data_IF_500766606746
#
_entry.id   IF_500766606746
#
_cell.length_a   1.000
_cell.length_b   1.000
_cell.length_c   1.000
_cell.angle_alpha   90.00
_cell.angle_beta   90.00
_cell.angle_gamma   90.00
#
_symmetry.space_group_name_H-M   'P 1'
#
loop_
_entity.id
_entity.type
_entity.pdbx_description
1 polymer ?
#
# COMPACT_ATOMS: atom_id res chain seq x y z
N UNK A 1 -11.31 -4.12 42.29
CA UNK A 1 -10.54 -5.53 41.45
C UNK A 1 -9.69 -4.90 40.54
N UNK A 2 -8.36 -5.24 41.02
CA UNK A 2 -6.98 -5.23 39.95
C UNK A 2 -7.20 -6.14 39.05
N UNK A 3 -7.72 -6.06 38.18
CA UNK A 3 -7.95 -7.14 37.20
C UNK A 3 -6.73 -6.10 36.08
N UNK A 4 -5.77 -7.23 35.73
CA UNK A 4 -4.59 -7.31 34.54
C UNK A 4 -4.20 -6.24 33.58
N UNK A 5 -3.22 -5.83 34.34
CA UNK A 5 -1.91 -4.69 34.22
C UNK A 5 -0.96 -5.69 33.20
N UNK A 6 -1.01 -6.53 32.74
CA UNK A 6 -0.44 -7.40 32.06
C UNK A 6 0.14 -7.41 31.18
N UNK A 7 1.25 -6.43 31.00
CA UNK A 7 2.12 -5.70 30.24
C UNK A 7 2.10 -7.08 29.51
N UNK A 8 1.84 -7.63 27.86
CA UNK A 8 1.73 -8.41 27.18
C UNK A 8 3.64 -8.10 26.69
N UNK A 9 4.46 -9.46 27.21
CA UNK A 9 6.15 -9.40 27.33
C UNK A 9 6.13 -9.07 25.94
N UNK A 10 6.98 -7.57 25.77
CA UNK A 10 7.22 -7.15 24.32
C UNK A 10 8.38 -7.92 24.33
N UNK A 11 8.28 -8.90 23.12
CA UNK A 11 9.37 -9.97 22.54
C UNK A 11 10.63 -8.80 22.05
N UNK A 12 10.68 -7.68 21.53
CA UNK A 12 11.47 -7.22 20.91
C UNK A 12 12.39 -5.98 20.86
N UNK A 13 12.79 -6.08 22.40
CA UNK A 13 14.16 -4.75 22.38
C UNK A 13 15.04 -5.26 21.81
N UNK A 14 15.61 -6.43 21.62
CA UNK A 14 16.66 -6.53 21.44
C UNK A 14 17.27 -7.37 19.85
N UNK A 15 16.08 -7.09 19.51
CA UNK A 15 16.43 -7.31 17.68
C UNK A 15 16.59 -6.00 16.72
N UNK A 16 18.36 -6.54 16.18
CA UNK A 16 18.88 -5.39 15.33
C UNK A 16 18.35 -5.40 13.69
N UNK A 17 17.92 -6.53 13.88
CA UNK A 17 17.49 -7.07 12.32
C UNK A 17 16.77 -8.02 11.83
N UNK A 18 15.72 -7.71 11.26
CA UNK A 18 14.82 -9.19 10.51
C UNK A 18 14.76 -9.11 8.99
N UNK A 19 14.46 -10.38 8.71
CA UNK A 19 14.00 -10.67 7.23
C UNK A 19 12.68 -10.73 7.32
N UNK A 20 11.90 -10.27 6.31
CA UNK A 20 10.22 -10.61 6.02
C UNK A 20 10.28 -10.69 4.89
N UNK A 21 9.18 -11.50 4.39
CA UNK A 21 9.11 -12.75 3.16
C UNK A 21 7.69 -12.44 3.02
N UNK A 22 7.09 -12.10 1.74
CA UNK A 22 5.91 -12.71 1.14
C UNK A 22 6.21 -13.25 0.03
N UNK A 23 5.29 -14.36 -0.20
CA UNK A 23 5.23 -15.57 -1.39
C UNK A 23 3.65 -16.03 -1.30
N UNK A 24 4.26 -16.08 -2.66
CA UNK A 24 2.58 -17.08 -3.18
C UNK A 24 3.23 -17.99 -4.58
N UNK A 25 2.71 -18.92 -4.57
CA UNK A 25 2.57 -20.10 -6.00
C UNK A 25 1.88 -21.03 -5.89
N UNK A 26 1.50 -21.11 -7.80
CA UNK A 26 0.19 -21.59 -8.12
C UNK A 26 0.49 -22.85 -8.32
N UNK A 27 0.34 -23.57 -7.32
CA UNK A 27 0.83 -25.40 -7.50
C UNK A 27 0.07 -26.24 -7.95
N UNK A 28 -0.81 -25.55 -8.34
CA UNK A 28 -1.96 -26.51 -8.82
C UNK A 28 -3.44 -25.55 -9.23
N UNK A 29 -4.58 -26.77 -9.93
CA UNK A 29 -5.94 -26.21 -10.17
C UNK A 29 -7.08 -25.78 -8.73
N UNK A 30 -6.54 -26.46 -7.51
CA UNK A 30 -7.35 -26.60 -6.42
C UNK A 30 -8.08 -24.92 -6.02
N UNK A 31 -6.73 -24.20 -6.26
CA UNK A 31 -7.60 -22.47 -5.93
C UNK A 31 -8.02 -21.98 -6.77
N UNK A 32 -7.58 -22.38 -8.23
CA UNK A 32 -8.70 -21.53 -9.22
C UNK A 32 -9.98 -22.05 -9.04
N UNK A 33 -10.24 -23.24 -8.93
CA UNK A 33 -11.42 -23.88 -8.87
C UNK A 33 -12.79 -23.54 -7.41
N UNK A 34 -11.60 -23.23 -6.66
CA UNK A 34 -12.35 -22.81 -5.04
C UNK A 34 -12.68 -21.23 -5.30
N UNK A 35 -11.84 -20.55 -6.21
CA UNK A 35 -12.08 -18.65 -5.97
C UNK A 35 -13.18 -18.71 -7.22
N UNK A 36 -13.23 -19.72 -8.41
CA UNK A 36 -14.03 -19.59 -9.40
C UNK A 36 -15.72 -19.25 -8.64
N UNK A 37 -15.51 -20.45 -7.95
CA UNK A 37 -17.50 -20.48 -7.51
C UNK A 37 -17.56 -19.56 -6.62
N UNK A 38 -17.37 -19.23 -5.87
CA UNK A 38 -17.81 -17.67 -5.37
C UNK A 38 -17.54 -16.52 -6.15
N UNK A 39 -17.12 -16.78 -7.20
CA UNK A 39 -17.31 -15.21 -8.27
C UNK A 39 -15.84 -14.29 -8.30
N UNK A 40 -14.46 -14.50 -7.56
CA UNK A 40 -13.49 -13.62 -7.12
C UNK A 40 -12.78 -13.70 -8.01
N UNK A 41 -12.22 -14.37 -9.39
CA UNK A 41 -11.77 -14.24 -10.60
C UNK A 41 -12.79 -13.64 -11.72
N UNK A 42 -11.69 -12.40 -12.11
CA UNK A 42 -12.03 -11.96 -13.58
C UNK A 42 -11.91 -13.04 -14.66
N UNK A 43 -12.76 -12.87 -15.28
CA UNK A 43 -12.97 -13.71 -16.40
C UNK A 43 -12.02 -13.17 -17.35
N UNK A 44 -11.45 -11.86 -17.86
CA UNK A 44 -10.16 -11.66 -18.62
C UNK A 44 -9.11 -11.95 -18.03
N UNK A 45 -8.57 -12.47 -16.95
CA UNK A 45 -7.42 -12.62 -16.66
C UNK A 45 -6.59 -11.46 -16.33
N UNK A 46 -6.75 -10.11 -15.61
CA UNK A 46 -6.44 -9.04 -15.80
C UNK A 46 -7.05 -8.76 -14.47
N UNK A 47 -6.13 -7.82 -13.95
CA UNK A 47 -6.98 -6.86 -12.35
C UNK A 47 -7.29 -5.47 -13.33
N UNK A 48 -8.23 -5.49 -13.06
CA UNK A 48 -8.89 -3.96 -13.92
C UNK A 48 -9.16 -2.59 -12.72
N UNK A 49 -8.36 -2.67 -12.13
CA UNK A 49 -8.10 -2.24 -10.30
C UNK A 49 -8.74 -0.39 -11.03
N UNK A 50 -9.51 0.01 -10.39
CA UNK A 50 -10.44 0.90 -10.76
C UNK A 50 -10.93 1.50 -12.21
N UNK A 51 -10.81 0.33 -12.65
CA UNK A 51 -11.96 0.91 -14.20
C UNK A 51 -13.14 0.25 -13.92
N UNK A 52 -13.68 0.81 -14.69
CA UNK A 52 -15.37 0.57 -14.80
C UNK A 52 -15.85 -1.14 -15.16
N UNK A 53 -14.60 -1.48 -15.60
CA UNK A 53 -15.18 -3.03 -15.93
C UNK A 53 -14.48 -4.35 -14.39
N UNK A 54 -13.95 -3.30 -13.93
CA UNK A 54 -13.55 -4.15 -12.71
C UNK A 54 -14.67 -5.45 -11.91
N UNK A 55 -14.43 -6.91 -12.27
CA UNK A 55 -15.17 -7.64 -12.17
C UNK A 55 -15.03 -8.64 -11.37
N UNK A 56 -13.32 -8.65 -10.22
CA UNK A 56 -12.37 -9.31 -10.01
C UNK A 56 -11.07 -9.16 -10.16
N UNK A 57 -10.57 -10.36 -9.52
CA UNK A 57 -8.89 -10.19 -9.47
C UNK A 57 -8.63 -11.52 -10.66
N UNK A 58 -7.32 -11.32 -10.92
CA UNK A 58 -6.66 -12.58 -11.58
C UNK A 58 -5.57 -12.75 -10.62
N UNK A 59 -5.30 -14.00 -10.36
CA UNK A 59 -3.97 -14.65 -9.15
C UNK A 59 -3.03 -14.06 -10.33
N UNK A 60 -1.44 -13.94 -9.33
CA UNK A 60 -0.19 -14.08 -9.82
C UNK A 60 0.32 -14.36 -8.97
N UNK A 61 2.05 -14.76 -8.81
CA UNK A 61 3.17 -15.60 -8.41
C UNK A 61 4.18 -14.91 -8.22
N UNK A 62 4.74 -15.04 -7.24
CA UNK A 62 5.89 -14.20 -6.45
C UNK A 62 6.62 -14.26 -5.40
N UNK A 63 7.80 -14.43 -5.21
CA UNK A 63 8.73 -13.93 -3.66
C UNK A 63 9.45 -13.11 -3.71
N UNK A 64 8.98 -12.00 -2.78
CA UNK A 64 9.91 -10.99 -2.47
C UNK A 64 10.57 -10.98 -0.77
N UNK A 65 11.12 -10.21 -0.50
CA UNK A 65 11.85 -10.18 0.88
C UNK A 65 12.52 -8.46 1.31
N UNK A 66 12.35 -8.23 2.13
CA UNK A 66 12.79 -7.30 2.96
C UNK A 66 14.26 -7.41 3.78
N UNK A 67 14.84 -6.96 3.94
CA UNK A 67 16.10 -6.85 5.07
C UNK A 67 15.73 -5.74 6.17
N UNK A 68 15.25 -5.66 7.33
CA UNK A 68 14.78 -4.61 8.14
C UNK A 68 16.36 -4.63 8.96
N UNK A 69 16.42 -3.46 9.70
CA UNK A 69 17.41 -2.77 10.50
C UNK A 69 16.54 -2.05 11.30
N UNK A 70 17.06 -1.89 13.00
CA UNK A 70 16.62 -1.23 13.65
C UNK A 70 17.49 0.30 13.19
N UNK A 71 17.12 1.38 12.86
CA UNK A 71 17.39 2.40 13.03
C UNK A 71 18.31 3.47 14.15
N UNK A 72 19.39 2.69 14.80
CA UNK A 72 19.88 3.73 15.92
C UNK A 72 20.19 4.64 15.16
N UNK A 73 21.00 5.36 14.37
CA UNK A 73 21.02 6.69 13.81
C UNK A 73 20.51 7.02 12.17
N UNK A 74 20.29 7.90 12.44
CA UNK A 74 19.29 9.36 11.42
C UNK A 74 19.76 8.72 9.93
N UNK A 75 21.40 9.45 9.89
CA UNK A 75 21.91 9.29 8.31
C UNK A 75 22.10 8.58 7.78
N UNK A 76 21.92 7.62 6.87
CA UNK A 76 22.80 6.90 6.12
C UNK A 76 23.91 5.69 6.88
N UNK A 77 22.96 4.67 6.95
CA UNK A 77 23.17 3.49 6.75
C UNK A 77 23.97 2.90 5.37
N UNK A 78 24.78 2.65 4.68
CA UNK A 78 24.80 1.98 3.21
C UNK A 78 24.04 1.39 2.78
N UNK A 79 23.57 0.85 2.08
CA UNK A 79 22.30 0.49 1.23
C UNK A 79 20.78 0.42 1.87
N UNK A 80 20.56 1.24 2.65
CA UNK A 80 19.47 1.77 2.83
C UNK A 80 19.00 2.31 1.43
N UNK A 81 17.79 1.64 1.34
CA UNK A 81 16.71 2.22 0.05
C UNK A 81 15.69 2.86 0.60
N UNK A 82 14.93 2.47 1.95
CA UNK A 82 13.91 3.59 2.48
C UNK A 82 13.17 3.33 3.98
N UNK A 83 12.28 3.97 4.46
CA UNK A 83 12.23 3.73 6.15
C UNK A 83 10.99 3.49 6.15
N UNK A 84 10.83 2.60 7.06
CA UNK A 84 9.29 1.97 7.03
C UNK A 84 8.89 2.76 8.67
N UNK A 85 8.24 3.87 8.39
CA UNK A 85 8.20 4.58 9.31
C UNK A 85 6.73 4.40 10.45
N UNK A 86 6.16 3.58 9.74
CA UNK A 86 4.31 2.98 10.69
C UNK A 86 4.13 2.11 9.88
N UNK A 87 3.53 1.26 10.48
CA UNK A 87 2.80 -0.02 10.23
C UNK A 87 1.57 -0.66 11.58
N UNK A 88 0.69 -1.22 10.76
CA UNK A 88 -0.99 -1.47 11.57
C UNK A 88 -1.44 -2.39 11.04
N UNK A 89 -1.77 -3.14 11.71
CA UNK A 89 -2.54 -4.42 11.54
C UNK A 89 -4.32 -3.95 12.39
N UNK A 90 -5.10 -4.49 11.67
CA UNK A 90 -6.64 -4.51 12.24
C UNK A 90 -7.55 -5.75 11.98
N UNK A 91 -8.86 -5.54 11.96
CA UNK A 91 -9.45 -6.63 11.33
C UNK A 91 -11.16 -5.75 11.44
N UNK A 92 -11.82 -6.64 10.50
CA UNK A 92 -13.48 -5.69 9.73
C UNK A 92 -14.45 -5.84 10.91
N UNK A 93 -14.27 -6.92 11.92
CA UNK A 93 -15.25 -7.10 12.68
C UNK A 93 -16.04 -8.05 12.23
N UNK A 94 -17.62 -7.18 13.21
CA UNK A 94 -19.00 -7.58 11.44
C UNK A 94 -19.06 -6.91 10.53
N UNK A 95 -18.97 -7.39 9.59
CA UNK A 95 -18.98 -6.67 8.43
C UNK A 95 -20.11 -7.35 7.40
N UNK A 96 -20.98 -6.81 6.59
CA UNK A 96 -21.86 -7.46 5.47
C UNK A 96 -22.05 -8.89 5.54
N UNK A 97 -20.82 -9.81 5.53
CA UNK A 97 -20.78 -10.92 5.15
C UNK A 97 -19.32 -11.41 5.34
N UNK A 98 -18.73 -12.88 5.01
CA UNK A 98 -17.79 -12.97 5.60
C UNK A 98 -16.50 -12.29 4.70
N UNK A 99 -16.89 -11.97 3.51
CA UNK A 99 -15.58 -11.78 2.62
C UNK A 99 -16.00 -10.33 1.81
N UNK A 100 -16.95 -9.52 2.76
CA UNK A 100 -17.47 -8.38 2.56
C UNK A 100 -16.11 -6.97 2.67
N UNK A 101 -15.60 -6.35 2.21
CA UNK A 101 -14.39 -5.01 2.90
C UNK A 101 -15.35 -3.96 4.17
N UNK A 102 -14.50 -3.88 4.96
CA UNK A 102 -15.06 -3.20 5.90
C UNK A 102 -14.62 -1.47 5.92
N UNK A 103 -15.04 -0.85 4.99
CA UNK A 103 -14.81 1.18 5.14
C UNK A 103 -14.57 1.48 6.95
N UNK A 104 -14.84 1.59 7.80
CA UNK A 104 -14.56 2.00 8.64
C UNK A 104 -13.45 1.04 9.75
N UNK A 105 -13.16 -0.16 9.54
CA UNK A 105 -11.99 -0.54 9.67
C UNK A 105 -10.73 -0.16 9.02
N UNK A 106 -11.08 0.00 7.53
CA UNK A 106 -9.64 0.44 6.53
C UNK A 106 -9.58 1.71 6.99
N UNK A 107 -10.36 2.84 7.58
CA UNK A 107 -10.18 3.71 8.19
C UNK A 107 -9.50 4.04 9.41
N UNK A 108 -9.57 3.03 9.93
CA UNK A 108 -8.81 2.79 11.45
C UNK A 108 -7.53 2.50 11.01
N UNK A 109 -6.80 1.22 10.40
CA UNK A 109 -6.04 0.63 10.09
C UNK A 109 -5.04 2.13 9.25
N UNK A 110 -5.70 2.46 8.66
CA UNK A 110 -4.74 4.05 8.13
C UNK A 110 -4.26 4.68 8.69
N UNK A 111 -5.62 5.14 9.63
CA UNK A 111 -4.60 6.32 11.07
C UNK A 111 -3.93 6.02 12.01
N UNK A 112 -4.29 4.65 12.37
CA UNK A 112 -3.21 4.26 13.44
C UNK A 112 -1.81 3.83 12.71
N UNK A 113 -1.86 3.61 11.65
CA UNK A 113 -0.10 3.40 11.33
C UNK A 113 0.11 5.09 10.53
N UNK A 114 -0.46 5.98 10.03
CA UNK A 114 -0.43 7.43 9.72
C UNK A 114 0.10 7.70 11.22
N UNK A 115 -0.94 7.83 12.58
CA UNK A 115 -0.35 8.19 13.90
C UNK A 115 1.22 7.58 14.39
N UNK A 116 1.20 6.35 14.49
CA UNK A 116 2.33 5.85 14.57
C UNK A 116 3.55 6.46 13.69
N UNK A 117 3.33 6.66 12.58
CA UNK A 117 4.52 7.68 11.52
C UNK A 117 4.53 8.68 11.85
N UNK A 118 3.73 9.74 12.62
CA UNK A 118 3.51 10.92 12.96
C UNK A 118 3.22 12.18 11.67
N UNK A 119 2.55 10.94 11.06
CA UNK A 119 2.22 11.73 9.35
C UNK A 119 0.63 12.88 9.88
N UNK A 120 0.74 13.70 8.60
CA UNK A 120 -0.70 14.32 8.31
C UNK A 120 -1.55 13.62 7.21
N UNK A 121 -2.67 13.68 7.07
CA UNK A 121 -3.43 13.47 5.90
C UNK A 121 -2.87 13.89 4.68
N UNK A 122 -2.18 14.76 4.64
CA UNK A 122 -1.52 15.74 3.15
C UNK A 122 0.15 14.97 2.99
N UNK A 123 0.75 14.59 4.27
CA UNK A 123 1.83 13.97 3.87
C UNK A 123 2.16 13.26 2.94
N UNK A 124 1.02 11.68 2.62
CA UNK A 124 1.25 10.72 1.61
C UNK A 124 1.16 11.54 0.01
N UNK A 125 2.09 11.23 -0.93
CA UNK A 125 2.15 11.46 -2.05
C UNK A 125 1.67 10.29 -2.90
N UNK A 126 1.97 8.84 -2.53
CA UNK A 126 1.34 7.73 -3.35
C UNK A 126 0.74 6.77 -2.25
N UNK A 127 -0.33 6.07 -2.40
CA UNK A 127 -0.89 4.92 -1.98
C UNK A 127 -1.05 4.18 -2.86
N UNK A 128 -0.16 2.87 -2.68
CA UNK A 128 -0.50 1.58 -3.50
C UNK A 128 -1.86 0.57 -2.70
N UNK A 129 -2.62 0.95 -2.99
CA UNK A 129 -4.05 0.21 -2.81
C UNK A 129 -4.16 -0.96 -2.73
N UNK A 130 -4.55 -2.05 -1.67
CA UNK A 130 -5.28 -3.16 -2.19
C UNK A 130 -5.51 -3.71 -3.27
N UNK A 131 -6.40 -2.81 -4.12
CA UNK A 131 -7.20 -2.38 -5.12
C UNK A 131 -7.13 -3.77 -6.47
N UNK A 132 -8.11 -4.37 -5.79
CA UNK A 132 -8.27 -5.67 -6.20
C UNK A 132 -8.83 -5.55 -7.73
N UNK A 133 -9.38 -4.46 -8.37
CA UNK A 133 -10.70 -4.56 -9.41
C UNK A 133 -11.99 -5.14 -9.12
N UNK A 134 -12.54 -5.47 -8.22
CA UNK A 134 -13.52 -5.48 -7.62
C UNK A 134 -14.18 -4.38 -7.71
N UNK A 135 -15.67 -4.45 -8.32
CA UNK A 135 -16.74 -4.00 -8.10
C UNK A 135 -17.05 -3.09 -6.93
N UNK A 136 -17.46 -3.93 -5.75
CA UNK A 136 -17.50 -3.24 -4.54
C UNK A 136 -15.90 -3.11 -4.16
N UNK A 137 -15.25 -3.49 -3.87
CA UNK A 137 -13.78 -2.76 -3.01
C UNK A 137 -12.70 -2.09 -3.36
N UNK A 138 -12.73 -1.48 -4.60
CA UNK A 138 -12.08 -0.72 -5.16
C UNK A 138 -12.76 0.56 -4.78
N UNK A 139 -14.58 0.94 -4.97
CA UNK A 139 -15.17 2.02 -4.17
C UNK A 139 -14.97 2.01 -2.70
N UNK A 140 -14.83 0.82 -1.92
CA UNK A 140 -14.68 1.38 -0.62
C UNK A 140 -13.51 0.91 0.03
N UNK A 141 -12.20 0.81 -0.99
CA UNK A 141 -11.13 1.40 0.13
C UNK A 141 -10.81 2.98 -0.82
N UNK A 142 -11.33 3.32 -1.87
CA UNK A 142 -11.23 4.92 -2.23
C UNK A 142 -11.87 5.56 -1.03
N UNK A 143 -13.08 5.01 -0.69
CA UNK A 143 -14.17 5.68 -0.30
C UNK A 143 -13.44 6.09 1.83
N UNK A 144 -12.42 4.66 1.89
CA UNK A 144 -11.58 4.74 3.09
C UNK A 144 -10.49 5.71 3.13
N UNK A 145 -9.71 5.62 1.92
CA UNK A 145 -8.82 6.27 2.31
C UNK A 145 -8.86 8.05 1.92
N UNK A 146 -10.28 8.46 1.00
CA UNK A 146 -10.57 9.62 1.22
C UNK A 146 -11.17 10.40 2.87
N UNK A 147 -11.62 9.32 3.05
CA UNK A 147 -12.19 10.14 4.96
C UNK A 147 -10.80 9.69 5.67
N UNK A 148 -9.58 9.26 5.63
CA UNK A 148 -8.39 9.55 6.40
C UNK A 148 -7.72 11.03 5.47
N UNK A 149 -7.24 10.57 4.19
CA UNK A 149 -6.64 12.01 3.30
C UNK A 149 -7.41 12.74 2.74
N UNK A 150 -8.46 12.93 2.84
CA UNK A 150 -8.98 14.18 2.45
C UNK A 150 -8.50 15.60 3.35
N UNK A 151 -7.72 16.09 2.45
CA UNK A 151 -7.04 17.54 2.96
C UNK A 151 -6.47 18.19 1.62
N UNK A 152 -6.59 19.54 2.15
CA UNK A 152 -6.42 20.56 1.36
C UNK A 152 -4.95 20.27 0.46
N UNK A 153 -4.14 19.67 -0.49
CA UNK A 153 -2.85 19.43 -0.74
C UNK A 153 -2.69 20.41 -2.51
N UNK A 154 -1.61 20.81 -2.40
CA UNK A 154 -0.83 21.60 -3.44
C UNK A 154 -0.68 20.85 -4.86
N UNK A 155 -0.78 19.31 -4.40
CA UNK A 155 -0.48 18.36 -5.72
C UNK A 155 -1.76 16.93 -4.96
N UNK A 156 -2.25 16.58 -6.33
CA UNK A 156 -3.31 15.44 -5.78
C UNK A 156 -2.25 14.14 -5.24
N UNK A 157 -3.11 13.19 -4.52
CA UNK A 157 -2.71 12.45 -4.08
C UNK A 157 -2.93 10.68 -5.61
N UNK A 158 -2.00 10.14 -5.67
CA UNK A 158 -1.72 9.32 -6.48
C UNK A 158 -2.25 7.90 -6.36
N UNK A 159 -3.06 7.36 -6.67
CA UNK A 159 -3.51 5.90 -6.49
C UNK A 159 -3.14 4.63 -7.60
N UNK A 160 -2.42 4.20 -6.36
CA UNK A 160 -1.94 2.50 -8.13
C UNK A 160 -2.10 1.30 -7.13
N UNK A 161 -2.46 0.60 -7.86
CA UNK A 161 -1.72 -1.23 -7.27
C UNK A 161 -1.15 -2.19 -8.59
N UNK A 162 0.43 -2.90 -7.61
CA UNK A 162 0.69 -3.50 -8.51
C UNK A 162 -0.13 -4.54 -9.31
N UNK A 163 -1.35 -5.06 -8.64
CA UNK A 163 -1.90 -6.20 -8.73
C UNK A 163 -2.60 -6.04 -10.67
N UNK A 164 -2.79 -4.80 -10.80
CA UNK A 164 -2.79 -4.79 -12.59
C UNK A 164 -1.49 -4.93 -13.42
N UNK A 165 -0.20 -5.18 -13.01
CA UNK A 165 1.04 -5.61 -13.70
C UNK A 165 1.13 -6.96 -13.47
N UNK A 166 1.10 -7.83 -12.13
CA UNK A 166 1.58 -8.81 -11.42
C UNK A 166 0.38 -9.69 -11.65
N UNK A 167 -1.40 -9.12 -11.57
CA UNK A 167 -2.14 -10.11 -10.92
C UNK A 167 -2.36 -9.92 -9.35
N UNK A 168 -2.90 -10.63 -8.71
CA UNK A 168 -2.78 -10.93 -7.16
C UNK A 168 -2.14 -11.92 -7.04
N UNK A 169 -1.21 -11.47 -5.62
CA UNK A 169 -0.14 -12.51 -5.48
C UNK A 169 -0.38 -12.65 -4.15
N UNK A 170 -1.77 -12.77 -4.00
CA UNK A 170 -2.56 -13.64 -2.56
C UNK A 170 -1.34 -13.14 -1.24
N UNK A 171 -0.94 -13.84 -0.74
CA UNK A 171 0.28 -14.01 0.31
C UNK A 171 1.46 -12.86 0.11
N UNK A 172 1.44 -12.92 -1.40
CA UNK A 172 2.83 -11.97 -1.38
C UNK A 172 2.85 -10.88 -1.55
N UNK A 173 1.42 -10.44 -1.74
CA UNK A 173 0.90 -9.45 -2.58
C UNK A 173 1.02 -8.03 -1.66
N UNK A 174 1.11 -8.24 -0.16
CA UNK A 174 1.39 -6.66 0.48
C UNK A 174 3.19 -6.56 -0.01
N UNK A 175 3.86 -7.61 0.53
CA UNK A 175 5.39 -7.23 -0.05
C UNK A 175 5.72 -6.86 -1.75
N UNK A 176 4.73 -7.18 -2.62
CA UNK A 176 4.93 -6.57 -3.82
C UNK A 176 4.49 -5.38 -4.14
N UNK A 177 3.60 -5.04 -3.37
CA UNK A 177 2.79 -3.46 -3.03
C UNK A 177 4.06 -2.87 -2.43
N UNK A 178 4.63 -3.20 -1.16
CA UNK A 178 5.80 -2.57 -0.69
C UNK A 178 7.01 -2.47 -1.16
N UNK A 179 7.28 -3.22 -1.86
CA UNK A 179 8.78 -3.45 -3.26
C UNK A 179 8.36 -2.03 -3.88
N UNK A 180 7.55 -2.13 -4.70
CA UNK A 180 6.77 -1.16 -5.64
C UNK A 180 6.70 0.47 -5.44
N UNK A 181 6.41 0.58 -3.82
CA UNK A 181 6.25 1.79 -2.90
C UNK A 181 8.41 1.84 -2.63
N UNK A 182 8.68 1.24 -2.20
CA UNK A 182 10.40 1.55 -2.10
C UNK A 182 10.58 2.15 -3.79
N UNK A 183 10.23 1.33 -4.76
CA UNK A 183 10.60 1.70 -6.22
C UNK A 183 10.39 2.85 -6.26
N UNK A 184 9.25 3.17 -6.27
CA UNK A 184 8.53 4.72 -6.42
C UNK A 184 9.12 5.59 -6.15
N UNK A 185 9.92 5.46 -4.94
CA UNK A 185 10.55 6.59 -4.09
C UNK A 185 11.73 6.56 -4.69
N UNK A 186 12.48 5.45 -4.80
CA UNK A 186 13.77 5.47 -5.55
C UNK A 186 13.88 5.77 -6.46
N UNK A 187 12.91 6.20 -7.64
CA UNK A 187 13.17 6.37 -8.84
C UNK A 187 12.21 8.03 -9.13
N UNK A 188 11.46 8.36 -7.72
CA UNK A 188 10.78 9.46 -7.77
C UNK A 188 9.62 9.93 -8.50
N UNK A 189 9.15 8.64 -8.98
CA UNK A 189 7.95 8.27 -9.91
C UNK A 189 6.87 7.51 -9.28
N UNK A 190 5.95 8.09 -10.03
CA UNK A 190 4.37 7.28 -9.76
C UNK A 190 4.43 5.64 -11.20
N UNK A 191 3.83 4.96 -10.35
CA UNK A 191 4.12 4.09 -11.53
C UNK A 191 2.50 4.01 -11.73
N UNK A 192 1.90 3.31 -12.92
CA UNK A 192 0.77 3.37 -13.63
C UNK A 192 0.02 2.29 -13.67
N UNK A 193 -1.34 2.61 -13.15
CA UNK A 193 -2.25 1.53 -13.36
C UNK A 193 -2.69 0.85 -14.72
N UNK A 194 -2.61 -0.36 -14.94
CA UNK A 194 -2.22 -0.70 -16.83
C UNK A 194 -3.79 -1.18 -16.66
N UNK A 195 -4.17 -1.08 -17.87
CA UNK A 195 -6.01 -2.01 -17.47
C UNK A 195 -7.17 -0.51 -17.23
N UNK A 196 -6.66 0.62 -17.00
CA UNK A 196 -7.51 1.65 -16.67
C UNK A 196 -7.62 2.49 -17.93
N UNK A 197 -8.76 2.25 -18.11
CA UNK A 197 -9.30 2.82 -19.84
C UNK A 197 -10.85 3.78 -18.99
N UNK A 198 -11.25 3.63 -18.66
CA UNK A 198 -13.51 4.28 -17.99
C UNK A 198 -12.90 4.02 -16.85
N UNK A 199 -12.87 5.03 -16.02
CA UNK A 199 -12.23 5.60 -14.65
C UNK A 199 -14.45 4.74 -13.76
N UNK A 200 -14.15 4.22 -12.83
CA UNK A 200 -15.29 3.75 -11.99
C UNK A 200 -15.86 4.42 -11.66
N UNK A 201 -17.20 4.69 -11.77
CA UNK A 201 -18.34 6.08 -11.54
C UNK A 201 -18.64 5.80 -10.05
N UNK A 202 -18.57 4.55 -9.41
CA UNK A 202 -18.85 4.22 -7.75
C UNK A 202 -17.55 5.29 -7.42
N UNK A 203 -16.39 5.12 -7.63
CA UNK A 203 -15.45 5.86 -6.75
C UNK A 203 -15.49 7.15 -6.41
N UNK A 204 -15.81 7.72 -5.25
CA UNK A 204 -15.88 8.75 -4.37
C UNK A 204 -14.67 9.84 -4.58
N UNK A 205 -14.62 10.38 -5.80
CA UNK A 205 -13.46 11.33 -5.92
C UNK A 205 -13.52 12.96 -6.44
N UNK A 206 -15.07 12.79 -6.01
CA UNK A 206 -15.48 14.10 -5.64
C UNK A 206 -14.79 15.07 -4.37
N UNK A 207 -14.26 16.12 -4.89
CA UNK A 207 -13.82 17.10 -3.73
C UNK A 207 -12.44 16.67 -3.04
N UNK A 208 -11.76 15.21 -3.60
CA UNK A 208 -10.75 14.96 -3.23
C UNK A 208 -10.00 15.01 -3.85
N UNK A 209 -8.18 16.10 -4.19
CA UNK A 209 -7.68 15.82 -4.80
C UNK A 209 -6.72 14.49 -4.96
N UNK A 210 -7.35 13.84 -6.01
CA UNK A 210 -6.62 12.18 -6.80
C UNK A 210 -6.27 12.11 -7.96
N UNK A 211 -5.28 11.44 -8.40
CA UNK A 211 -5.17 10.80 -9.43
C UNK A 211 -5.11 9.26 -9.86
N UNK A 212 -5.50 9.16 -10.71
CA UNK A 212 -5.49 7.25 -11.27
C UNK A 212 -4.42 7.05 -13.10
N UNK A 213 -3.28 7.50 -12.70
CA UNK A 213 -2.90 7.79 -13.76
C UNK A 213 -2.25 6.29 -14.46
N UNK A 214 -2.48 6.36 -16.03
CA UNK A 214 -2.12 5.15 -16.31
C UNK A 214 -0.57 5.54 -17.68
N UNK A 215 0.12 6.01 -17.78
CA UNK A 215 1.29 7.04 -17.82
C UNK A 215 2.30 6.95 -16.18
N UNK A 216 3.49 7.01 -16.50
CA UNK A 216 4.48 6.91 -15.30
C UNK A 216 4.68 8.42 -15.44
N UNK A 217 4.22 9.01 -13.81
CA UNK A 217 4.05 10.21 -13.42
C UNK A 217 5.18 10.54 -12.57
N UNK A 218 5.91 11.75 -12.76
CA UNK A 218 7.22 12.17 -12.31
C UNK A 218 6.32 13.20 -10.94
N UNK A 219 6.39 12.96 -9.88
CA UNK A 219 5.42 13.78 -8.71
C UNK A 219 6.43 14.48 -8.15
N UNK A 220 7.33 15.16 -8.78
CA UNK A 220 7.89 16.40 -9.00
C UNK A 220 9.04 16.64 -7.57
N UNK A 221 9.12 15.75 -6.27
CA UNK A 221 10.17 15.74 -5.38
C UNK A 221 11.66 14.38 -4.88
N UNK A 222 12.20 14.98 -4.66
CA UNK A 222 13.36 13.62 -4.60
C UNK A 222 13.50 13.12 -3.42
N UNK A 223 12.62 13.16 -2.61
CA UNK A 223 11.70 12.61 -1.29
C UNK A 223 10.48 12.38 -0.91
N UNK A 224 9.93 11.65 -0.65
CA UNK A 224 8.56 11.44 -0.82
C UNK A 224 7.54 10.22 0.96
N UNK A 225 6.75 10.18 0.53
CA UNK A 225 5.94 9.19 1.71
C UNK A 225 5.19 8.45 0.77
N UNK A 226 4.98 7.49 0.49
CA UNK A 226 3.84 6.28 0.02
C UNK A 226 3.20 5.70 1.67
N UNK A 227 2.34 4.89 1.05
CA UNK A 227 2.15 3.65 1.91
C UNK A 227 1.31 2.78 1.07
N UNK A 228 0.98 1.46 1.69
CA UNK A 228 0.67 0.35 1.00
C UNK A 228 -0.67 -0.27 1.96
N UNK A 229 -1.42 -0.74 1.44
CA UNK A 229 -2.66 -1.22 1.85
C UNK A 229 -2.89 -2.78 1.35
N UNK A 230 -2.99 -4.08 2.21
CA UNK A 230 -3.41 -4.94 1.96
C UNK A 230 -4.53 -5.53 3.04
N UNK A 231 -5.78 -5.93 2.07
CA UNK A 231 -6.48 -6.02 2.80
C UNK A 231 -7.53 -7.97 2.82
N UNK A 232 -7.12 -8.48 3.37
CA UNK A 232 -7.23 -10.38 3.28
C UNK A 232 -8.76 -10.39 3.54
N UNK A 233 -9.82 -11.02 2.17
CA UNK A 233 -10.74 -11.20 2.20
C UNK A 233 -11.09 -11.87 3.82
N UNK A 234 -10.96 -12.04 4.52
CA UNK A 234 -11.16 -12.80 6.11
C UNK A 234 -11.41 -11.64 6.65
N UNK A 235 -11.19 -10.35 6.46
CA UNK A 235 -11.37 -9.33 7.13
C UNK A 235 -9.82 -8.84 7.99
N UNK A 236 -8.77 -9.44 7.90
CA UNK A 236 -7.71 -8.64 8.71
C UNK A 236 -7.12 -7.73 6.82
N UNK A 237 -6.60 -6.69 8.16
CA UNK A 237 -6.30 -5.55 7.42
C UNK A 237 -4.99 -5.26 7.67
N UNK A 238 -3.77 -5.08 6.62
CA UNK A 238 -2.74 -3.84 6.56
C UNK A 238 -2.19 -2.86 6.12
N UNK A 239 -1.47 -2.20 7.17
CA UNK A 239 -1.18 -0.58 6.12
C UNK A 239 0.24 -0.60 6.41
N UNK A 240 1.23 -0.03 5.89
CA UNK A 240 2.41 0.30 6.16
C UNK A 240 2.91 1.79 5.62
N UNK A 241 3.56 2.42 6.14
CA UNK A 241 3.74 4.04 4.92
C UNK A 241 5.56 4.06 5.34
N UNK A 242 6.14 4.35 4.47
CA UNK A 242 7.27 4.10 4.31
C UNK A 242 7.86 5.70 3.34
N UNK A 243 8.85 5.88 3.60
CA UNK A 243 9.65 7.42 3.42
C UNK A 243 11.00 6.95 2.67
N UNK A 244 10.90 7.76 2.05
CA UNK A 244 12.59 7.38 0.87
C UNK A 244 12.74 8.31 -0.06
N UNK A 245 13.37 8.23 -0.90
CA UNK A 245 14.31 9.51 -1.67
C UNK A 245 14.93 9.08 -2.59
N UNK A 246 15.08 9.78 -3.52
CA UNK A 246 15.28 9.15 -4.87
C UNK A 246 16.98 8.73 -4.41
N UNK A 247 17.50 7.69 -4.97
CA UNK A 247 18.49 7.29 -5.39
C UNK A 247 19.01 6.66 -6.73
N UNK A 248 17.93 6.85 -7.70
CA UNK A 248 17.60 6.28 -9.13
C UNK A 248 17.49 7.48 -9.70
N UNK A 249 16.90 7.24 -11.04
CA UNK A 249 16.34 8.22 -12.10
C UNK A 249 16.69 9.17 -12.01
N UNK A 250 15.75 10.21 -12.83
CA UNK A 250 16.35 11.29 -13.66
C UNK A 250 16.60 12.56 -12.32
N UNK A 251 15.93 12.37 -11.31
CA UNK A 251 15.92 13.05 -10.59
C UNK A 251 17.30 13.25 -9.09
N UNK A 252 17.81 11.81 -9.03
CA UNK A 252 19.02 11.39 -8.56
C UNK A 252 20.14 12.18 -9.07
N UNK A 253 19.60 11.92 -10.56
CA UNK A 253 20.77 12.59 -11.90
C UNK A 253 21.16 14.01 -11.37
N UNK A 254 20.22 14.96 -10.90
CA UNK A 254 20.34 16.02 -11.21
C UNK A 254 20.23 16.76 -9.47
N UNK A 255 19.86 16.14 -8.69
CA UNK A 255 20.86 16.32 -7.36
C UNK A 255 21.91 15.77 -6.21
N UNK A 256 22.25 14.97 -6.79
CA UNK A 256 22.92 14.13 -5.86
C UNK A 256 22.48 13.64 -4.59
N UNK A 257 23.36 12.96 -3.62
CA UNK A 257 22.83 12.38 -2.53
C UNK A 257 22.73 13.55 -1.33
N UNK A 258 21.29 13.20 -0.42
CA UNK A 258 20.95 13.92 0.47
C UNK A 258 21.99 13.92 1.65
N UNK A 259 22.12 15.31 1.74
CA UNK A 259 23.17 16.58 2.82
C UNK A 259 22.75 16.14 3.90
N UNK A 260 21.77 16.16 4.16
CA UNK A 260 20.96 16.06 6.06
C UNK A 260 19.74 15.83 5.82
N UNK A 261 19.30 15.00 6.78
CA UNK A 261 18.03 14.74 7.32
C UNK A 261 16.99 15.79 7.67
N UNK A 262 17.00 17.09 8.12
CA UNK A 262 16.83 18.60 9.24
C UNK A 262 15.95 18.74 8.47
N UNK A 263 15.10 18.23 6.85
CA UNK A 263 13.58 18.34 6.51
C UNK A 263 12.62 17.82 7.13
N UNK A 264 12.95 17.08 8.01
CA UNK A 264 11.42 16.13 8.73
C UNK A 264 11.55 16.62 10.40
N UNK A 265 12.17 17.65 10.71
CA UNK A 265 11.43 18.52 11.96
C UNK A 265 10.63 19.74 11.41
N UNK A 266 10.36 19.74 10.63
CA UNK A 266 9.24 21.03 9.89
C UNK A 266 7.72 20.72 9.92
#
# INVERSE_FOLDING_TARGET
SKLDDQQTPNITTDLKHGLVIGSNLLLGPGGYISLSGPGMLTHQGRCFTFDNSADGFARGEGVGSVKLKVCEDSVEASGRVAMLIGCSVNQDGRSASMTAPHGPSQQEVIRQSMREAGLSPNSITIAECHGTGTALGDPIEIGALRGVMRADRARPILKTSSKTNLGHLEAGAGMAGLIKCICMLNYSSGAPNIHLLVLNPHLDVAGYPVYFESELLDYGNNSGLTGVSSFGFGGTNARADVWGHATKGHRYCITGPLESLTQFQR
#
